data_IF_727756681508
#
_entry.id   IF_727756681508
#
_cell.length_a   1.000
_cell.length_b   1.000
_cell.length_c   1.000
_cell.angle_alpha   90.00
_cell.angle_beta   90.00
_cell.angle_gamma   90.00
#
_symmetry.space_group_name_H-M   'P 1'
#
loop_
_entity.id
_entity.type
_entity.pdbx_description
1 polymer ?
#
# COMPACT_ATOMS: atom_id res chain seq x y z
N UNK A 1 -15.02 -3.45 20.66
CA UNK A 1 -13.61 -2.71 21.45
C UNK A 1 -14.11 -1.47 21.83
N UNK A 2 -14.73 -1.26 22.53
CA UNK A 2 -15.24 0.74 23.02
C UNK A 2 -13.95 1.22 22.98
N UNK A 3 -14.20 2.53 22.23
CA UNK A 3 -13.37 3.73 22.04
C UNK A 3 -13.42 4.08 23.60
N UNK A 4 -12.59 3.86 24.46
CA UNK A 4 -12.23 4.91 25.50
C UNK A 4 -11.66 6.01 25.47
N UNK A 5 -12.84 7.18 25.43
CA UNK A 5 -12.32 8.67 25.61
C UNK A 5 -11.84 8.74 26.47
N UNK A 6 -10.45 8.92 26.98
CA UNK A 6 -9.83 9.15 28.01
C UNK A 6 -8.56 10.51 28.26
N UNK A 7 -10.32 11.25 27.38
CA UNK A 7 -9.64 13.09 27.49
C UNK A 7 -10.75 13.80 28.40
N UNK A 8 -10.26 14.70 29.35
CA UNK A 8 -10.91 15.41 30.28
C UNK A 8 -10.96 16.65 29.90
N UNK A 9 -11.33 16.97 28.61
CA UNK A 9 -11.35 18.05 27.90
C UNK A 9 -13.02 18.40 27.44
N UNK A 10 -13.73 19.07 28.76
CA UNK A 10 -15.19 19.83 28.78
C UNK A 10 -14.91 21.00 28.21
N UNK A 11 -15.76 21.22 27.00
CA UNK A 11 -16.13 22.57 26.78
C UNK A 11 -15.17 23.10 25.43
N UNK A 12 -15.26 24.49 25.48
CA UNK A 12 -14.67 25.22 23.83
C UNK A 12 -13.63 24.85 23.43
N UNK A 13 -13.04 24.16 23.90
CA UNK A 13 -11.77 23.44 23.46
C UNK A 13 -11.64 22.45 22.80
N UNK A 14 -13.12 21.88 23.38
CA UNK A 14 -13.04 20.42 22.59
C UNK A 14 -13.65 20.07 21.12
N UNK A 15 -13.36 20.93 20.54
CA UNK A 15 -13.68 21.26 18.70
C UNK A 15 -12.97 20.37 18.27
N UNK A 16 -11.61 20.41 18.49
CA UNK A 16 -10.63 20.32 17.48
C UNK A 16 -10.27 18.66 17.80
N UNK A 17 -11.25 17.51 17.65
CA UNK A 17 -10.66 16.18 17.22
C UNK A 17 -9.15 16.07 16.32
N UNK A 18 -8.28 16.17 16.84
CA UNK A 18 -7.36 15.60 15.96
C UNK A 18 -7.43 14.28 15.86
N UNK A 19 -7.84 13.83 14.35
CA UNK A 19 -7.37 12.55 13.96
C UNK A 19 -6.19 12.04 13.84
N UNK A 20 -5.97 11.37 14.11
CA UNK A 20 -4.81 10.34 14.52
C UNK A 20 -3.91 10.78 13.19
N UNK A 21 -2.51 11.00 12.63
CA UNK A 21 -2.14 11.45 11.42
C UNK A 21 -1.68 9.98 10.60
N UNK A 22 -2.41 9.52 10.32
CA UNK A 22 -2.66 8.28 9.70
C UNK A 22 -2.01 8.19 8.39
N UNK A 23 -1.35 7.45 7.89
CA UNK A 23 -0.42 7.30 7.35
C UNK A 23 -1.46 7.15 5.35
N UNK A 24 -0.69 8.65 4.91
CA UNK A 24 -1.52 8.43 3.89
C UNK A 24 -0.83 7.37 2.66
N UNK A 25 -2.12 6.91 1.92
CA UNK A 25 -1.95 5.67 1.03
C UNK A 25 -1.18 6.21 -0.34
N UNK A 26 -0.23 6.11 -0.61
CA UNK A 26 0.54 6.84 -1.62
C UNK A 26 1.18 5.20 -2.50
N UNK A 27 1.35 4.06 -2.25
CA UNK A 27 1.85 3.05 -2.89
C UNK A 27 0.84 2.86 -4.59
N UNK A 28 -0.48 3.50 -4.35
CA UNK A 28 -1.32 2.97 -5.37
C UNK A 28 -1.18 3.70 -6.22
N UNK A 29 -0.37 5.04 -6.31
CA UNK A 29 0.17 5.57 -7.54
C UNK A 29 1.32 5.12 -8.21
N UNK A 30 2.28 4.33 -7.82
CA UNK A 30 3.19 3.15 -7.77
C UNK A 30 2.79 1.70 -8.50
N UNK A 31 1.58 1.53 -8.53
CA UNK A 31 0.91 -0.37 -8.74
C UNK A 31 -0.10 0.19 -10.24
N UNK A 32 0.30 -0.91 -10.55
CA UNK A 32 -1.14 -1.07 -12.05
C UNK A 32 -2.33 -1.70 -11.12
N UNK A 33 -3.17 -0.82 -11.10
CA UNK A 33 -4.22 -1.01 -10.88
C UNK A 33 -5.15 -2.00 -11.92
N UNK A 34 -5.76 -3.00 -11.48
CA UNK A 34 -6.58 -3.84 -12.11
C UNK A 34 -7.98 -3.85 -11.34
N UNK A 35 -8.94 -2.78 -11.85
CA UNK A 35 -10.45 -3.17 -11.39
C UNK A 35 -11.39 -4.20 -12.07
N UNK A 36 -12.25 -4.19 -11.45
CA UNK A 36 -13.92 -5.08 -11.35
C UNK A 36 -12.93 -6.74 -11.26
N UNK A 37 -12.18 -6.80 -10.64
CA UNK A 37 -11.69 -8.42 -10.08
C UNK A 37 -12.77 -8.62 -8.84
N UNK A 38 -14.00 -9.67 -9.15
CA UNK A 38 -15.30 -9.90 -8.55
C UNK A 38 -14.72 -11.06 -7.64
N UNK A 39 -14.11 -12.31 -8.04
CA UNK A 39 -12.95 -13.43 -7.58
C UNK A 39 -11.90 -13.55 -7.55
N UNK A 40 -11.40 -13.76 -9.30
CA UNK A 40 -9.95 -13.81 -9.25
C UNK A 40 -9.92 -13.42 -10.60
N UNK A 41 -8.13 -12.95 -11.25
CA UNK A 41 -8.19 -12.35 -12.36
C UNK A 41 -6.35 -13.06 -12.90
N UNK A 42 -6.45 -13.83 -13.92
CA UNK A 42 -4.68 -14.55 -14.22
C UNK A 42 -4.31 -13.53 -14.69
N UNK A 43 -3.28 -12.92 -14.35
CA UNK A 43 -2.32 -12.66 -14.69
C UNK A 43 -1.27 -13.74 -15.99
N UNK A 44 -1.08 -13.34 -16.84
CA UNK A 44 -0.23 -14.54 -18.09
C UNK A 44 0.78 -13.46 -17.78
N UNK A 45 1.83 -14.24 -18.16
CA UNK A 45 3.42 -14.02 -18.87
C UNK A 45 3.69 -14.98 -20.04
N UNK A 46 4.15 -14.68 -20.94
CA UNK A 46 4.59 -15.37 -22.07
C UNK A 46 6.26 -15.22 -21.69
N UNK A 47 7.01 -16.51 -21.77
CA UNK A 47 8.05 -16.40 -21.55
C UNK A 47 8.58 -17.81 -22.66
N UNK A 48 9.69 -17.15 -23.19
CA UNK A 48 10.91 -18.09 -24.24
C UNK A 48 11.98 -18.62 -23.25
N UNK A 49 11.98 -19.94 -23.52
CA UNK A 49 12.99 -20.76 -22.42
C UNK A 49 14.06 -20.81 -23.58
N UNK A 50 13.69 -21.01 -24.73
CA UNK A 50 15.06 -21.63 -25.61
C UNK A 50 15.52 -20.53 -26.94
N UNK A 51 16.20 -19.50 -27.06
CA UNK A 51 16.47 -18.95 -28.21
C UNK A 51 16.02 -19.83 -29.48
N UNK A 52 14.85 -19.35 -29.73
CA UNK A 52 14.25 -19.03 -31.24
C UNK A 52 14.63 -18.49 -32.65
N UNK A 53 15.60 -17.91 -32.29
CA UNK A 53 16.57 -17.07 -33.90
C UNK A 53 17.47 -18.47 -34.11
N UNK A 54 17.26 -19.03 -35.53
CA UNK A 54 18.09 -20.03 -36.23
C UNK A 54 18.81 -19.34 -36.85
N UNK A 55 19.74 -19.89 -37.70
CA UNK A 55 20.04 -19.92 -39.20
C UNK A 55 19.13 -20.00 -40.38
N UNK A 56 18.50 -19.49 -41.29
CA UNK A 56 17.62 -19.74 -42.39
C UNK A 56 18.02 -21.26 -42.96
N UNK A 57 17.62 -21.95 -42.96
CA UNK A 57 17.35 -23.19 -43.87
C UNK A 57 15.82 -23.76 -44.63
N UNK A 58 16.43 -24.09 -45.27
CA UNK A 58 15.17 -25.18 -46.28
C UNK A 58 14.07 -25.56 -46.15
N UNK A 59 14.31 -26.10 -44.85
CA UNK A 59 13.34 -26.74 -44.12
C UNK A 59 13.15 -25.91 -42.78
N UNK A 60 11.80 -26.65 -42.15
CA UNK A 60 11.22 -26.22 -40.95
C UNK A 60 11.67 -27.19 -40.17
N UNK A 61 12.16 -26.20 -39.01
CA UNK A 61 13.06 -27.03 -37.77
C UNK A 61 12.42 -25.96 -36.42
N UNK A 62 11.69 -26.63 -35.81
CA UNK A 62 11.05 -25.86 -34.58
C UNK A 62 12.38 -25.59 -33.68
N UNK A 63 12.26 -24.41 -33.64
CA UNK A 63 13.93 -23.86 -32.87
C UNK A 63 12.74 -23.31 -31.39
N UNK A 64 13.57 -23.75 -30.16
CA UNK A 64 12.56 -22.61 -28.90
C UNK A 64 11.03 -23.10 -28.47
N UNK A 65 10.64 -22.98 -27.57
CA UNK A 65 9.29 -23.06 -27.22
C UNK A 65 8.57 -21.97 -26.14
N UNK A 66 7.59 -21.76 -26.39
CA UNK A 66 6.99 -20.46 -25.39
C UNK A 66 6.21 -21.10 -24.27
N UNK A 67 6.62 -20.94 -22.92
CA UNK A 67 6.13 -20.98 -21.67
C UNK A 67 4.88 -19.96 -21.47
N UNK A 68 3.51 -20.39 -20.91
CA UNK A 68 2.53 -19.53 -20.50
C UNK A 68 2.86 -19.85 -18.91
N UNK A 69 2.89 -18.45 -18.17
CA UNK A 69 2.80 -18.96 -16.77
C UNK A 69 2.21 -18.16 -16.40
N UNK A 70 1.31 -18.55 -15.55
CA UNK A 70 0.02 -17.58 -14.86
C UNK A 70 0.29 -17.50 -13.56
N UNK A 71 -0.04 -16.00 -12.90
CA UNK A 71 0.03 -15.97 -11.43
C UNK A 71 -1.84 -15.35 -11.64
N UNK A 72 -2.07 -15.70 -10.05
CA UNK A 72 -3.86 -15.69 -10.11
C UNK A 72 -3.76 -14.46 -8.61
N UNK A 73 -4.33 -13.59 -9.39
CA UNK A 73 -4.58 -12.15 -8.26
C UNK A 73 -6.39 -12.36 -8.24
N UNK A 74 -6.29 -12.86 -6.53
CA UNK A 74 -7.34 -12.90 -5.76
C UNK A 74 -7.67 -12.02 -4.45
N UNK A 75 -8.25 -11.08 -4.57
CA UNK A 75 -8.61 -10.02 -3.78
C UNK A 75 -9.60 -10.72 -2.89
N UNK A 76 -9.23 -10.37 -1.80
CA UNK A 76 -9.51 -10.87 -0.01
C UNK A 76 -10.96 -9.91 0.12
N UNK A 77 -12.37 -10.22 0.33
CA UNK A 77 -13.38 -9.19 1.02
C UNK A 77 -12.58 -8.88 2.19
N UNK A 78 -12.94 -7.65 2.45
CA UNK A 78 -12.66 -6.93 4.01
C UNK A 78 -14.42 -6.26 4.40
N UNK A 79 -13.94 -5.90 5.60
CA UNK A 79 -14.94 -5.24 6.06
C UNK A 79 -14.82 -4.17 7.30
N UNK A 80 -15.37 -3.18 7.54
CA UNK A 80 -15.24 -1.93 8.55
C UNK A 80 -16.39 -2.41 9.38
N UNK A 81 -16.89 -2.82 10.70
CA UNK A 81 -17.49 -2.35 10.97
C UNK A 81 -17.05 -1.94 12.42
N UNK A 82 -18.08 -0.48 12.61
CA UNK A 82 -17.93 0.41 13.75
C UNK A 82 -19.10 0.60 14.63
N UNK A 83 -19.49 0.65 15.65
CA UNK A 83 -20.17 1.17 16.83
C UNK A 83 -20.21 2.04 17.44
N UNK A 84 -20.27 3.30 16.96
CA UNK A 84 -20.38 4.87 18.40
C UNK A 84 -21.78 4.72 19.10
N UNK A 85 -21.68 5.11 20.49
CA UNK A 85 -22.62 5.08 21.06
C UNK A 85 -22.79 6.91 21.02
N UNK A 86 -23.96 7.55 20.85
CA UNK A 86 -24.16 8.37 20.67
C UNK A 86 -23.80 9.53 21.97
N UNK A 87 -24.39 9.09 23.02
CA UNK A 87 -24.23 9.73 24.29
C UNK A 87 -22.52 9.93 24.33
N UNK A 88 -21.81 9.63 24.31
CA UNK A 88 -20.18 9.59 23.92
C UNK A 88 -20.22 10.96 23.31
N UNK A 89 -20.73 11.01 22.39
CA UNK A 89 -20.53 12.35 21.27
C UNK A 89 -20.94 13.33 22.00
N UNK A 90 -22.11 13.13 22.74
CA UNK A 90 -23.11 14.51 23.61
C UNK A 90 -22.57 15.10 24.24
N UNK A 91 -21.52 14.76 25.02
CA UNK A 91 -20.16 15.53 25.68
C UNK A 91 -19.36 16.57 24.84
N UNK A 92 -19.39 16.10 23.94
CA UNK A 92 -18.14 16.45 22.87
C UNK A 92 -18.60 17.80 21.73
N UNK A 93 -19.25 17.11 20.71
CA UNK A 93 -19.62 17.48 19.47
C UNK A 93 -21.05 18.01 19.84
N UNK A 94 -21.90 17.69 20.66
CA UNK A 94 -23.18 18.34 20.63
C UNK A 94 -23.07 19.93 21.19
N UNK A 95 -22.29 19.61 22.20
CA UNK A 95 -21.98 20.59 23.19
C UNK A 95 -21.28 22.01 22.53
N UNK A 96 -20.65 21.95 21.51
CA UNK A 96 -20.17 22.48 20.71
C UNK A 96 -21.52 23.36 19.72
N UNK A 97 -22.43 22.36 19.04
CA UNK A 97 -23.69 23.07 18.34
C UNK A 97 -24.58 23.56 18.46
N UNK A 98 -24.57 23.60 20.36
CA UNK A 98 -26.43 23.82 20.96
C UNK A 98 -27.07 23.53 20.90
N UNK A 99 -26.85 22.35 20.57
CA UNK A 99 -28.37 21.11 19.62
C UNK A 99 -29.52 21.27 20.92
N UNK A 100 -30.14 21.41 20.31
CA UNK A 100 -31.90 20.91 21.02
C UNK A 100 -32.39 20.17 21.06
N UNK A 101 -32.75 18.94 21.99
CA UNK A 101 -33.48 18.04 22.25
C UNK A 101 -32.21 16.54 21.84
N UNK A 102 -32.42 15.15 23.05
CA UNK A 102 -31.40 14.25 23.05
C UNK A 102 -33.11 13.48 21.86
N UNK A 103 -32.40 12.75 21.17
CA UNK A 103 -33.10 12.07 19.84
C UNK A 103 -32.70 12.69 18.56
N UNK A 104 -32.32 13.82 18.12
CA UNK A 104 -32.15 14.43 17.49
C UNK A 104 -30.93 13.94 16.40
N UNK A 105 -30.67 13.48 14.99
CA UNK A 105 -29.73 12.97 14.12
C UNK A 105 -29.27 13.72 14.42
N UNK A 106 -27.55 13.28 14.27
CA UNK A 106 -26.28 14.00 14.09
C UNK A 106 -26.36 14.96 13.02
N UNK A 107 -25.82 16.08 12.83
CA UNK A 107 -25.87 16.98 12.19
C UNK A 107 -24.66 16.37 10.68
N UNK A 108 -25.23 17.17 9.11
CA UNK A 108 -24.86 16.29 8.63
C UNK A 108 -23.41 16.63 8.08
N UNK A 109 -22.41 17.53 8.99
CA UNK A 109 -21.35 17.72 9.12
C UNK A 109 -20.47 16.79 10.12
N UNK A 110 -21.18 16.07 10.99
CA UNK A 110 -20.59 15.24 11.48
C UNK A 110 -20.60 14.06 10.98
N UNK A 111 -21.70 13.81 9.79
CA UNK A 111 -21.43 12.36 9.12
C UNK A 111 -20.54 12.41 7.85
N UNK A 112 -19.93 13.75 7.58
CA UNK A 112 -19.15 13.64 6.85
C UNK A 112 -17.79 13.65 7.38
N UNK A 113 -17.45 13.99 8.64
CA UNK A 113 -16.00 14.28 9.43
C UNK A 113 -16.00 12.63 9.60
N UNK A 114 -16.99 12.14 10.29
CA UNK A 114 -16.82 10.44 10.60
C UNK A 114 -16.59 9.00 8.88
N UNK A 115 -17.52 9.79 7.81
CA UNK A 115 -16.96 8.85 6.55
C UNK A 115 -15.41 9.54 6.37
N UNK A 116 -15.26 10.92 6.35
CA UNK A 116 -13.82 11.31 5.63
C UNK A 116 -13.00 10.32 7.03
N UNK A 117 -12.77 9.82 7.78
CA UNK A 117 -12.05 9.26 9.35
C UNK A 117 -12.24 7.77 8.89
N UNK A 118 -13.36 6.95 8.41
CA UNK A 118 -13.44 6.23 7.95
C UNK A 118 -12.67 5.40 6.94
N UNK A 119 -12.67 6.78 5.98
CA UNK A 119 -11.98 6.93 4.55
C UNK A 119 -10.14 6.67 4.97
N UNK A 120 -9.82 7.04 6.05
CA UNK A 120 -8.60 7.46 6.10
C UNK A 120 -8.05 5.95 6.42
N UNK A 121 -9.07 5.67 8.19
CA UNK A 121 -8.52 4.64 8.42
C UNK A 121 -8.51 3.28 7.05
N UNK A 122 -9.29 3.32 6.16
CA UNK A 122 -9.17 2.10 5.39
C UNK A 122 -8.39 2.13 4.21
N UNK A 123 -8.10 3.49 3.54
CA UNK A 123 -6.40 4.11 3.57
C UNK A 123 -4.82 3.28 3.98
N UNK A 124 -5.18 3.45 5.27
CA UNK A 124 -4.33 3.09 5.95
C UNK A 124 -3.88 1.79 6.26
N UNK A 125 -4.77 0.75 6.61
CA UNK A 125 -5.09 -0.35 6.44
C UNK A 125 -4.62 -1.10 5.30
N UNK A 126 -4.89 -0.47 4.12
CA UNK A 126 -5.06 -1.23 2.76
C UNK A 126 -3.21 -0.48 2.49
N UNK A 127 -3.09 0.38 2.60
CA UNK A 127 -1.56 0.56 2.60
C UNK A 127 -0.40 -0.34 3.17
N UNK A 128 -0.50 -0.53 4.69
CA UNK A 128 0.12 -1.28 5.17
C UNK A 128 0.00 -2.70 4.43
N UNK A 129 -1.53 -3.32 4.19
CA UNK A 129 -1.37 -4.98 3.86
C UNK A 129 -1.04 -4.78 2.47
N UNK A 130 -0.83 -3.80 1.40
CA UNK A 130 -0.41 -4.21 0.32
C UNK A 130 1.44 -4.61 0.81
N UNK A 131 2.19 -3.94 1.53
CA UNK A 131 3.65 -4.27 1.94
C UNK A 131 3.49 -5.70 2.96
N UNK A 132 2.94 -5.26 3.88
CA UNK A 132 3.26 -5.82 5.07
C UNK A 132 1.96 -7.17 5.37
N UNK A 133 1.12 -7.38 4.41
CA UNK A 133 0.04 -8.04 4.96
C UNK A 133 0.14 -9.34 4.73
N UNK A 134 -0.33 -10.33 5.90
CA UNK A 134 0.17 -11.76 6.03
C UNK A 134 -1.14 -12.86 6.02
N UNK A 135 -2.35 -11.68 5.03
CA UNK A 135 -3.46 -12.69 5.18
C UNK A 135 -4.24 -12.87 6.37
N UNK A 136 -3.25 -12.55 7.68
CA UNK A 136 -4.80 -12.79 8.70
C UNK A 136 -5.74 -11.81 8.37
N UNK A 137 -6.83 -12.38 9.53
CA UNK A 137 -7.99 -11.89 9.37
C UNK A 137 -8.02 -10.33 9.61
N UNK A 138 -8.60 -9.58 8.60
CA UNK A 138 -8.14 -8.05 8.28
C UNK A 138 -7.51 -7.25 7.67
N UNK A 139 -6.46 -8.69 6.80
CA UNK A 139 -5.20 -8.43 5.93
C UNK A 139 -4.89 -8.97 4.92
N UNK A 140 -5.15 -8.67 4.03
CA UNK A 140 -5.27 -9.60 2.17
C UNK A 140 -3.16 -9.61 2.48
N UNK A 141 -3.24 -10.55 0.91
CA UNK A 141 -1.58 -11.32 1.46
C UNK A 141 -0.96 -9.68 0.42
N UNK A 142 0.18 -9.07 0.96
CA UNK A 142 1.21 -8.29 0.92
C UNK A 142 2.78 -8.82 0.21
N UNK A 143 3.13 -7.85 -0.27
CA UNK A 143 4.64 -7.96 -1.10
C UNK A 143 5.71 -8.69 -0.25
N UNK A 144 5.44 -7.70 0.93
CA UNK A 144 6.78 -8.58 2.09
C UNK A 144 6.41 -8.76 3.04
N UNK A 145 5.38 -9.70 3.40
CA UNK A 145 4.57 -9.84 5.00
C UNK A 145 5.37 -11.36 4.75
N UNK A 146 5.48 -10.82 6.10
CA UNK A 146 6.80 -11.61 7.06
C UNK A 146 6.85 -13.20 6.77
N UNK A 147 5.77 -13.75 6.47
CA UNK A 147 5.75 -15.35 6.07
C UNK A 147 5.01 -15.67 4.81
N UNK A 148 4.24 -15.01 4.36
CA UNK A 148 3.34 -15.39 3.40
C UNK A 148 3.67 -13.98 2.07
N UNK A 149 4.61 -13.17 2.49
CA UNK A 149 4.44 -12.23 1.34
C UNK A 149 5.34 -12.90 0.44
N UNK A 150 4.56 -12.11 -1.07
CA UNK A 150 4.50 -12.31 -2.23
C UNK A 150 5.81 -12.46 -3.02
N UNK A 151 7.29 -11.74 -1.83
CA UNK A 151 8.27 -11.62 -3.09
C UNK A 151 9.45 -12.19 -1.93
N UNK A 152 8.89 -13.45 -1.36
CA UNK A 152 10.01 -14.29 -0.38
C UNK A 152 10.06 -15.17 -1.14
N UNK A 153 11.23 -16.02 -0.92
CA UNK A 153 12.28 -16.87 -1.29
C UNK A 153 11.65 -18.25 -1.48
N UNK A 154 10.54 -18.14 -0.31
CA UNK A 154 9.65 -19.32 0.02
C UNK A 154 8.47 -19.44 -0.53
N UNK A 155 8.02 -17.86 -1.44
CA UNK A 155 6.99 -18.52 -1.93
C UNK A 155 7.08 -17.99 -3.80
N UNK A 156 7.89 -16.90 -3.65
CA UNK A 156 8.71 -16.96 -5.25
C UNK A 156 10.24 -16.65 -5.25
N UNK A 157 10.62 -17.90 -5.71
CA UNK A 157 11.81 -18.31 -5.87
C UNK A 157 12.36 -17.51 -6.90
N UNK A 158 11.74 -17.24 -8.10
CA UNK A 158 12.69 -16.50 -8.91
C UNK A 158 12.74 -15.14 -8.65
N UNK A 159 11.86 -14.45 -7.68
CA UNK A 159 12.51 -13.42 -7.16
C UNK A 159 14.01 -13.38 -6.67
N UNK A 160 14.64 -12.11 -7.21
CA UNK A 160 15.90 -11.91 -6.95
C UNK A 160 16.14 -11.56 -5.82
N UNK A 161 16.95 -11.93 -5.01
CA UNK A 161 17.32 -11.90 -3.66
C UNK A 161 18.84 -10.75 -3.23
N UNK A 162 18.40 -9.80 -3.04
CA UNK A 162 19.76 -8.93 -2.67
C UNK A 162 20.45 -9.14 -0.93
N UNK A 163 21.06 -8.92 -1.23
CA UNK A 163 21.66 -9.43 0.54
C UNK A 163 21.91 -7.80 1.38
N UNK A 164 21.41 -7.16 2.17
CA UNK A 164 21.73 -6.54 2.80
C UNK A 164 23.03 -6.44 3.62
N UNK A 165 23.51 -5.40 3.74
CA UNK A 165 25.16 -5.88 4.74
C UNK A 165 24.75 -5.68 6.11
N UNK A 166 23.62 -4.65 6.42
CA UNK A 166 23.58 -4.59 8.27
C UNK A 166 21.70 -3.70 7.99
N UNK A 167 21.25 -3.22 8.98
CA UNK A 167 20.05 -2.56 9.19
C UNK A 167 20.63 -1.73 8.28
N UNK A 168 19.98 -0.63 7.95
CA UNK A 168 19.66 0.85 7.56
C UNK A 168 20.27 1.58 7.59
N UNK A 169 21.26 2.64 7.21
CA UNK A 169 21.63 3.71 8.34
C UNK A 169 22.12 4.73 7.54
N UNK A 170 22.40 6.03 8.06
CA UNK A 170 22.94 6.91 7.08
C UNK A 170 24.14 6.30 6.47
N UNK A 171 25.01 5.80 6.79
CA UNK A 171 26.24 5.11 6.45
C UNK A 171 26.27 4.62 5.80
N UNK A 172 25.36 3.41 5.51
CA UNK A 172 25.47 2.23 4.98
C UNK A 172 24.62 1.89 3.77
N UNK A 173 23.42 3.49 3.57
CA UNK A 173 22.13 3.38 2.77
C UNK A 173 22.32 3.18 1.11
N UNK A 174 23.72 4.17 0.64
CA UNK A 174 24.39 4.15 -0.29
C UNK A 174 24.75 3.03 -0.89
N UNK A 175 25.44 2.17 -0.50
CA UNK A 175 26.63 0.76 -0.87
C UNK A 175 25.64 -0.06 -0.50
N UNK A 176 23.84 -0.31 -0.02
CA UNK A 176 22.95 -1.19 0.15
C UNK A 176 22.23 -1.10 -0.93
N UNK A 177 21.83 0.63 -1.45
CA UNK A 177 21.49 1.28 -2.81
C UNK A 177 21.81 0.53 -3.89
N UNK A 178 23.79 1.29 -3.85
CA UNK A 178 24.63 0.04 -5.38
C UNK A 178 24.21 -1.23 -5.39
N UNK A 179 24.75 -1.96 -4.32
CA UNK A 179 24.01 -3.31 -4.42
C UNK A 179 22.41 -4.05 -4.87
N UNK A 180 21.97 -3.13 -4.49
CA UNK A 180 20.26 -3.64 -5.04
C UNK A 180 20.31 -3.30 -6.55
N UNK A 181 21.22 -2.01 -6.86
CA UNK A 181 21.15 -1.63 -8.56
C UNK A 181 21.69 -2.90 -9.28
N UNK A 182 22.56 -2.65 -8.44
CA UNK A 182 23.93 -4.19 -9.30
C UNK A 182 23.12 -5.23 -9.76
N UNK A 183 22.36 -5.70 -8.59
CA UNK A 183 21.58 -6.98 -8.58
C UNK A 183 20.48 -6.72 -9.65
N UNK A 184 20.44 -6.15 -10.40
CA UNK A 184 18.82 -5.85 -11.25
C UNK A 184 19.26 -6.64 -12.25
N UNK A 185 18.15 -7.58 -13.04
CA UNK A 185 18.37 -8.28 -14.31
C UNK A 185 18.68 -7.59 -15.28
N UNK A 186 19.65 -8.14 -16.16
CA UNK A 186 19.95 -7.29 -17.48
C UNK A 186 18.87 -6.98 -18.25
N UNK A 187 17.93 -7.71 -18.29
CA UNK A 187 16.77 -7.92 -19.03
C UNK A 187 15.65 -6.16 -18.76
N UNK A 188 15.89 -6.00 -17.48
CA UNK A 188 15.05 -5.18 -16.71
C UNK A 188 15.99 -3.82 -16.77
N UNK A 189 17.15 -3.77 -16.96
CA UNK A 189 18.16 -2.70 -17.11
C UNK A 189 17.67 -1.57 -18.32
N UNK A 190 17.61 -0.41 -17.34
CA UNK A 190 17.08 0.86 -18.61
C UNK A 190 15.65 0.94 -19.02
N UNK A 191 14.82 0.00 -18.58
CA UNK A 191 13.58 0.15 -18.52
C UNK A 191 13.09 1.45 -17.70
N UNK A 192 12.34 2.50 -18.27
CA UNK A 192 11.40 3.75 -17.67
C UNK A 192 10.60 3.70 -16.86
N UNK A 193 9.62 2.69 -16.39
CA UNK A 193 8.44 2.21 -15.73
C UNK A 193 10.18 1.79 -14.00
N UNK A 194 10.67 1.19 -14.10
CA UNK A 194 11.60 0.57 -13.18
C UNK A 194 11.60 1.71 -11.77
N UNK A 195 11.53 1.60 -10.49
CA UNK A 195 11.37 2.19 -9.45
C UNK A 195 11.77 1.83 -8.41
N UNK A 196 12.42 2.60 -6.90
CA UNK A 196 13.17 1.47 -6.35
C UNK A 196 12.01 2.21 -5.34
N UNK A 197 11.46 0.98 -4.88
CA UNK A 197 10.12 1.33 -3.75
C UNK A 197 11.06 0.74 -2.11
N UNK A 198 11.09 2.09 -1.39
CA UNK A 198 11.16 1.89 -0.05
C UNK A 198 10.22 2.62 0.94
N UNK A 199 10.72 2.46 2.11
CA UNK A 199 10.14 3.45 3.05
C UNK A 199 10.57 4.60 3.52
N UNK A 200 9.61 5.76 3.90
CA UNK A 200 10.24 7.18 4.72
C UNK A 200 11.24 7.00 5.49
N UNK A 201 11.76 6.03 6.09
CA UNK A 201 12.34 6.07 7.04
C UNK A 201 13.70 5.95 6.04
N UNK A 202 13.74 4.76 5.40
CA UNK A 202 14.94 4.74 4.52
C UNK A 202 14.92 5.91 3.77
N UNK A 203 14.14 6.27 3.25
CA UNK A 203 14.59 7.59 2.61
C UNK A 203 15.06 8.87 3.08
N UNK A 204 14.98 8.92 4.05
CA UNK A 204 15.65 9.93 5.55
C UNK A 204 16.86 9.48 5.45
N UNK A 205 17.21 8.26 5.35
CA UNK A 205 18.45 8.01 5.62
C UNK A 205 19.17 8.34 4.36
N UNK A 206 18.92 7.94 3.23
CA UNK A 206 19.32 8.61 2.14
C UNK A 206 19.79 9.92 2.05
N UNK A 207 18.51 10.82 2.37
CA UNK A 207 18.84 12.21 2.37
C UNK A 207 19.80 12.84 3.17
N UNK A 208 19.90 11.80 4.11
CA UNK A 208 20.80 12.04 5.45
C UNK A 208 22.24 11.57 4.52
N UNK A 209 22.63 11.05 4.39
CA UNK A 209 23.78 10.31 3.57
C UNK A 209 24.18 11.21 2.24
N UNK A 210 23.35 11.78 1.56
CA UNK A 210 23.42 12.64 0.74
C UNK A 210 24.19 14.05 1.05
N UNK A 211 23.28 14.02 1.95
CA UNK A 211 23.50 15.47 3.02
C UNK A 211 25.13 15.58 3.35
N UNK A 212 25.91 14.53 3.93
CA UNK A 212 27.43 14.51 4.28
C UNK A 212 28.18 14.64 3.30
N UNK A 213 27.38 14.11 1.60
CA UNK A 213 28.68 13.99 0.25
C UNK A 213 28.44 15.56 -0.21
N UNK A 214 27.83 16.61 0.53
CA UNK A 214 27.70 18.07 0.09
C UNK A 214 26.93 18.27 -1.41
N UNK A 215 25.82 17.47 -1.15
CA UNK A 215 25.14 17.46 -2.62
C UNK A 215 23.90 18.51 -1.72
N UNK A 216 23.67 19.59 -1.54
CA UNK A 216 23.14 20.59 -1.14
C UNK A 216 21.49 20.42 -1.68
N UNK A 217 21.70 20.10 -3.03
CA UNK A 217 20.01 20.62 -3.88
C UNK A 217 19.43 18.97 -3.14
N UNK A 218 19.99 18.14 -2.47
CA UNK A 218 19.29 17.04 -2.10
C UNK A 218 18.61 17.29 -1.07
N UNK A 219 19.60 17.70 -0.28
CA UNK A 219 18.90 18.49 1.33
C UNK A 219 17.80 19.59 1.46
N UNK A 220 17.81 20.63 0.32
CA UNK A 220 16.78 21.58 0.84
C UNK A 220 15.70 21.13 -0.80
N UNK A 221 14.84 20.56 -0.36
CA UNK A 221 14.10 20.28 -1.17
C UNK A 221 12.64 21.31 -1.54
N UNK A 222 12.98 22.32 -1.81
CA UNK A 222 11.99 23.46 -2.33
C UNK A 222 11.55 23.07 -4.13
N UNK A 223 10.26 22.74 -4.27
CA UNK A 223 9.78 22.27 -5.17
C UNK A 223 10.09 20.55 -5.76
N UNK A 224 9.19 20.46 -7.28
CA UNK A 224 8.90 19.24 -7.73
C UNK A 224 10.31 18.78 -7.92
N UNK A 225 11.12 17.86 -7.07
CA UNK A 225 12.08 17.38 -6.72
C UNK A 225 11.78 15.74 -6.98
N UNK A 226 11.96 15.06 -8.39
CA UNK A 226 11.78 13.29 -8.06
C UNK A 226 13.53 12.88 -7.53
N UNK A 227 12.95 12.55 -6.84
CA UNK A 227 13.57 11.79 -5.95
C UNK A 227 14.17 10.71 -6.78
N UNK A 228 15.32 10.32 -7.08
CA UNK A 228 16.53 9.40 -8.47
C UNK A 228 17.82 9.43 -7.22
N UNK A 229 17.62 7.75 -7.79
CA UNK A 229 18.93 6.83 -7.50
C UNK A 229 19.96 6.07 -8.76
N UNK A 230 20.74 6.70 -9.17
CA UNK A 230 21.53 6.14 -10.11
C UNK A 230 20.70 6.27 -11.58
N UNK A 231 19.67 7.29 -11.82
CA UNK A 231 19.02 7.36 -13.18
C UNK A 231 17.45 6.65 -12.60
N UNK A 232 17.41 6.02 -11.73
CA UNK A 232 16.00 4.79 -11.10
C UNK A 232 15.18 6.10 -10.28
N UNK A 233 13.65 6.27 -10.38
CA UNK A 233 13.14 7.21 -9.51
C UNK A 233 12.91 5.98 -8.62
N UNK A 234 12.70 6.86 -7.10
CA UNK A 234 12.81 6.13 -6.16
C UNK A 234 10.96 6.52 -5.66
N UNK A 235 10.42 5.60 -5.31
CA UNK A 235 9.04 5.63 -4.86
C UNK A 235 8.64 5.10 -3.66
N UNK A 236 8.56 6.11 -2.50
CA UNK A 236 8.53 6.54 -1.10
C UNK A 236 6.97 5.97 -0.70
N UNK A 237 7.45 5.18 -0.09
CA UNK A 237 5.99 3.99 0.13
C UNK A 237 5.84 4.17 1.52
N UNK A 238 4.70 4.73 2.30
CA UNK A 238 4.72 4.82 3.58
C UNK A 238 4.15 3.35 4.33
N UNK A 239 3.33 2.27 3.85
CA UNK A 239 3.51 1.12 4.47
C UNK A 239 4.29 0.11 4.25
N UNK A 240 5.32 -0.15 3.49
CA UNK A 240 6.50 -0.73 3.52
C UNK A 240 7.07 -0.89 5.13
N UNK A 241 8.08 -1.58 5.23
CA UNK A 241 8.88 -2.20 6.49
C UNK A 241 10.15 -1.64 5.87
N UNK A 242 10.37 -0.75 7.49
CA UNK A 242 12.15 -0.50 7.28
C UNK A 242 12.98 -1.39 7.08
N UNK A 243 14.27 -1.15 6.76
CA UNK A 243 15.27 -2.18 6.47
C UNK A 243 15.03 -2.89 5.15
N UNK A 244 14.39 -2.65 4.31
CA UNK A 244 13.60 -3.54 3.10
C UNK A 244 13.41 -2.27 1.87
N UNK A 245 14.40 -2.91 0.53
CA UNK A 245 14.13 -2.77 -0.44
C UNK A 245 13.49 -3.37 -1.65
N UNK A 246 12.65 -2.41 -2.66
CA UNK A 246 11.87 -3.45 -3.49
C UNK A 246 12.86 -3.11 -5.20
N UNK A 247 13.13 -3.32 -5.62
CA UNK A 247 12.70 -2.99 -6.77
C UNK A 247 12.01 -3.66 -8.45
N UNK A 248 11.59 -2.85 -8.96
CA UNK A 248 10.58 -3.66 -10.05
C UNK A 248 10.00 -2.57 -10.58
N UNK A 249 9.29 -2.99 -11.73
CA UNK A 249 8.83 -2.23 -13.32
C UNK A 249 7.46 -1.48 -12.15
N UNK A 250 6.34 -0.70 -12.23
CA UNK A 250 5.54 -0.24 -12.10
C UNK A 250 4.25 -1.28 -12.71
N UNK A 251 4.68 -1.76 -14.01
CA UNK A 251 3.90 -2.51 -14.50
C UNK A 251 3.78 -4.23 -14.42
N UNK A 252 5.08 -4.48 -13.22
CA UNK A 252 5.08 -5.95 -12.87
C UNK A 252 4.93 -6.38 -11.33
N UNK A 253 3.72 -4.76 -10.69
CA UNK A 253 3.49 -5.03 -9.24
C UNK A 253 1.94 -4.52 -9.55
N UNK A 254 0.88 -5.73 -9.48
CA UNK A 254 -0.65 -5.14 -9.60
C UNK A 254 -0.97 -5.42 -7.94
N UNK A 255 -1.97 -4.17 -7.78
CA UNK A 255 -3.25 -4.10 -7.55
C UNK A 255 -4.80 -4.27 -7.62
N UNK A 256 -5.05 -5.29 -7.13
CA UNK A 256 -6.68 -5.95 -7.85
C UNK A 256 -7.54 -5.35 -6.55
N UNK A 257 -8.70 -4.73 -7.31
CA UNK A 257 -9.90 -4.05 -6.29
C UNK A 257 -11.36 -4.97 -7.09
N UNK A 258 -12.42 -4.67 -6.68
CA UNK A 258 -13.80 -4.83 -7.35
C UNK A 258 -14.19 -2.98 -7.83
N UNK A 259 -15.19 -2.88 -8.55
CA UNK A 259 -15.40 -1.55 -8.63
C UNK A 259 -14.86 -0.26 -7.67
N UNK A 260 -14.32 0.64 -8.18
CA UNK A 260 -13.44 1.66 -6.96
C UNK A 260 -15.43 2.61 -6.70
N UNK A 261 -15.83 2.51 -7.59
CA UNK A 261 -17.62 2.81 -6.87
C UNK A 261 -18.14 1.89 -5.66
N UNK A 262 -17.78 0.68 -5.78
CA UNK A 262 -18.44 -0.18 -4.72
C UNK A 262 -17.22 -0.30 -3.75
N UNK A 263 -16.18 0.05 -4.11
CA UNK A 263 -15.10 -0.29 -2.41
C UNK A 263 -15.01 0.86 -1.45
N UNK A 264 -15.82 1.98 -1.73
CA UNK A 264 -15.55 2.79 -0.81
C UNK A 264 -17.69 3.34 -0.76
N UNK A 265 -18.22 2.20 -0.53
CA UNK A 265 -19.74 2.67 0.10
C UNK A 265 -19.51 2.64 1.41
N UNK A 266 -19.79 3.51 2.16
CA UNK A 266 -19.37 3.47 3.89
C UNK A 266 -21.27 4.05 3.82
N UNK A 267 -21.94 3.26 4.87
CA UNK A 267 -23.10 3.11 5.22
C UNK A 267 -23.22 3.74 6.66
N UNK A 268 -23.98 4.39 6.99
CA UNK A 268 -24.22 5.04 8.41
C UNK A 268 -25.70 4.63 8.87
N UNK A 269 -25.34 3.92 9.86
CA UNK A 269 -27.05 3.89 10.26
C UNK A 269 -27.23 4.27 11.78
N UNK A 270 -28.48 4.90 12.02
CA UNK A 270 -28.99 4.77 13.13
C UNK A 270 -29.47 3.86 13.70
N UNK A 271 -29.34 3.64 14.76
CA UNK A 271 -30.38 1.95 15.66
C UNK A 271 -31.04 2.28 16.27
N UNK A 272 -31.82 3.35 16.54
CA UNK A 272 -32.30 4.23 17.40
C UNK A 272 -33.84 3.36 16.95
N UNK A 273 -34.18 3.46 15.32
CA UNK A 273 -35.11 3.07 14.78
C UNK A 273 -35.10 1.83 14.88
N UNK A 274 -33.93 0.75 14.46
CA UNK A 274 -33.97 -0.63 14.27
C UNK A 274 -34.09 -1.41 15.69
N UNK A 275 -33.30 -1.13 16.69
CA UNK A 275 -33.31 -2.19 17.85
C UNK A 275 -33.54 -0.98 19.19
N UNK A 276 -33.65 0.59 19.00
CA UNK A 276 -33.63 1.42 19.88
C UNK A 276 -32.97 0.97 20.99
N UNK A 277 -31.63 1.17 20.09
CA UNK A 277 -30.47 1.29 20.85
C UNK A 277 -29.93 3.02 20.56
N UNK A 278 -28.78 3.69 21.14
CA UNK A 278 -28.60 5.11 20.77
C UNK A 278 -27.27 4.64 20.30
N UNK A 279 -27.42 4.05 19.32
CA UNK A 279 -26.18 3.73 19.14
C UNK A 279 -26.21 4.19 17.23
N UNK A 280 -24.87 4.38 16.91
CA UNK A 280 -24.53 4.63 15.46
C UNK A 280 -23.72 3.63 14.62
N UNK A 281 -24.08 2.90 13.52
CA UNK A 281 -23.14 2.30 13.30
C UNK A 281 -22.88 2.24 12.08
N UNK A 282 -21.74 2.15 11.69
CA UNK A 282 -20.84 2.44 10.74
C UNK A 282 -20.21 1.16 9.55
N UNK A 283 -20.69 0.73 8.34
CA UNK A 283 -20.42 -0.31 7.79
C UNK A 283 -19.76 0.05 6.25
N UNK A 284 -18.37 0.13 6.01
CA UNK A 284 -17.82 -0.49 4.52
C UNK A 284 -16.88 -1.63 4.60
N UNK A 285 -17.77 -1.89 2.90
CA UNK A 285 -17.19 -3.23 2.40
C UNK A 285 -16.29 -2.98 1.36
N UNK A 286 -15.29 -3.83 1.18
CA UNK A 286 -14.47 -3.73 -0.08
C UNK A 286 -13.45 -4.66 -0.16
N UNK A 287 -13.11 -4.71 -1.48
CA UNK A 287 -12.32 -5.96 -1.63
C UNK A 287 -10.84 -5.37 -2.37
N UNK A 288 -10.13 -6.28 -1.78
CA UNK A 288 -8.15 -5.90 -2.32
C UNK A 288 -7.66 -6.63 -2.10
N UNK A 289 -6.40 -6.38 -3.46
CA UNK A 289 -5.73 -8.05 -3.35
C UNK A 289 -4.63 -7.29 -3.91
N UNK A 290 -3.19 -7.87 -3.72
CA UNK A 290 -2.16 -7.55 -4.80
C UNK A 290 -1.27 -9.25 -5.29
N UNK A 291 -0.78 -8.91 -6.82
CA UNK A 291 0.08 -9.64 -7.14
C UNK A 291 1.44 -9.46 -7.82
N UNK A 292 1.96 -10.45 -7.79
CA UNK A 292 3.16 -9.68 -8.99
C UNK A 292 3.24 -9.54 -10.56
N UNK A 293 3.83 -10.01 -11.28
CA UNK A 293 4.09 -10.61 -12.63
C UNK A 293 5.09 -11.41 -12.72
N UNK A 294 6.26 -10.85 -13.41
CA UNK A 294 7.62 -11.95 -13.62
C UNK A 294 8.24 -11.24 -12.46
N UNK A 295 8.55 -12.51 -11.51
CA UNK A 295 9.53 -12.55 -10.36
C UNK A 295 10.93 -12.33 -10.59
N UNK A 296 11.28 -13.09 -11.64
CA UNK A 296 12.26 -12.76 -12.24
C UNK A 296 13.09 -11.15 -12.84
N UNK A 297 11.93 -10.53 -12.78
CA UNK A 297 12.44 -9.02 -12.83
C UNK A 297 12.56 -8.33 -11.92
N UNK A 298 11.99 -8.67 -10.57
CA UNK A 298 12.17 -8.18 -9.24
C UNK A 298 13.02 -7.98 -8.70
N UNK A 299 13.95 -7.33 -7.92
CA UNK A 299 14.64 -7.54 -6.97
C UNK A 299 14.48 -7.08 -5.67
N UNK A 300 14.42 -7.75 -4.43
CA UNK A 300 14.00 -7.47 -3.00
C UNK A 300 15.16 -7.57 -2.36
N UNK A 301 15.41 -6.46 -1.62
CA UNK A 301 16.65 -6.59 -0.55
C UNK A 301 15.96 -6.44 0.66
N UNK A 302 16.54 -7.16 1.98
CA UNK A 302 16.32 -7.39 3.31
C UNK A 302 17.09 -7.74 4.29
#
# INVERSE_FOLDING_TARGET
>A
MAITVASNFAGKAAGFYISAALKASNSLDYLTMIENVKFRSNIQALNQTVNSVVDATCDFTAAGTLALTEKVLEPKNLQVNMDICKETLLSSWEALQMRAGAGAPPPASFDDYVISYMGEIIAEATENSIWTGTNVAGQFNGFNGAATGLLLPGVDATVVQSAATAAYTAANIIANLQQAVADIPVAVLGKEDLHIYMSQRTYQYYISAVSTLGYVNAYNMNGDYVPMFEGYKIAVCNGMIENQLVIAQKSSLFFGTDLLSDATRITLMDMATLDGSDNIRMVARYSAGVQTGTGADIVRQS
#
